data_IF_898676043397
#
_entry.id   IF_898676043397
#
_cell.length_a   1.000
_cell.length_b   1.000
_cell.length_c   1.000
_cell.angle_alpha   90.00
_cell.angle_beta   90.00
_cell.angle_gamma   90.00
#
_symmetry.space_group_name_H-M   'P 1'
#
loop_
_entity.id
_entity.type
_entity.pdbx_description
1 polymer ?
#
# COMPACT_ATOMS: atom_id res chain seq x y z
N UNK A 1 7.30 8.67 -34.20
CA UNK A 1 6.25 8.12 -33.35
C UNK A 1 7.12 7.68 -32.33
N UNK A 2 8.02 7.52 -31.41
CA UNK A 2 8.43 7.09 -29.93
C UNK A 2 7.08 5.93 -29.19
N UNK A 3 7.65 4.88 -30.08
CA UNK A 3 7.10 3.33 -29.10
C UNK A 3 7.75 3.34 -27.91
N UNK A 4 7.38 4.39 -26.95
CA UNK A 4 7.84 3.54 -25.89
C UNK A 4 8.54 2.49 -25.22
N UNK A 5 9.41 2.07 -24.98
CA UNK A 5 9.33 0.54 -24.78
C UNK A 5 8.73 0.51 -23.55
N UNK A 6 7.25 -0.08 -22.92
CA UNK A 6 6.52 -0.66 -21.90
C UNK A 6 7.87 -1.92 -21.43
N UNK A 7 8.23 -1.91 -20.07
CA UNK A 7 8.39 -2.81 -19.58
C UNK A 7 7.66 -3.28 -18.42
N UNK A 8 6.66 -4.62 -19.14
CA UNK A 8 5.65 -5.55 -18.51
C UNK A 8 6.26 -5.88 -17.02
N UNK A 9 5.62 -5.91 -15.80
CA UNK A 9 5.35 -6.18 -15.22
C UNK A 9 4.89 -8.15 -15.04
N UNK A 10 5.62 -8.57 -14.65
CA UNK A 10 5.63 -10.40 -14.68
C UNK A 10 4.40 -10.50 -13.94
N UNK A 11 3.67 -11.22 -14.12
CA UNK A 11 2.71 -11.80 -13.48
C UNK A 11 3.45 -12.76 -11.48
N UNK A 12 4.42 -13.67 -12.55
CA UNK A 12 5.61 -14.28 -11.43
C UNK A 12 6.05 -13.48 -10.45
N UNK A 13 6.32 -12.21 -10.67
CA UNK A 13 6.97 -11.04 -9.81
C UNK A 13 5.84 -10.55 -8.29
N UNK A 14 4.99 -9.99 -9.53
CA UNK A 14 4.01 -9.12 -8.61
C UNK A 14 2.60 -9.47 -9.22
N UNK A 15 1.62 -11.08 -9.03
CA UNK A 15 0.63 -11.36 -9.46
C UNK A 15 -0.76 -10.36 -9.19
N UNK A 16 -1.25 -10.36 -10.11
CA UNK A 16 -2.85 -10.04 -10.14
C UNK A 16 -3.16 -10.45 -8.87
N UNK A 17 -4.47 -10.00 -8.31
CA UNK A 17 -4.98 -10.58 -6.87
C UNK A 17 -5.21 -9.68 -6.42
N UNK A 18 -5.27 -9.68 -4.74
CA UNK A 18 -5.81 -9.15 -3.33
C UNK A 18 -4.11 -8.84 -2.78
N UNK A 19 -3.83 -7.77 -2.04
CA UNK A 19 -2.37 -7.90 -1.50
C UNK A 19 -3.49 -7.21 0.36
N UNK A 20 -3.13 -7.89 1.28
CA UNK A 20 -2.78 -7.23 2.82
C UNK A 20 -1.89 -6.22 2.61
N UNK A 21 -1.75 -4.75 2.92
CA UNK A 21 -0.88 -4.03 3.33
C UNK A 21 -0.40 -3.75 5.13
N UNK A 22 0.80 -3.39 5.18
CA UNK A 22 0.75 -2.30 6.47
C UNK A 22 1.75 -1.22 6.22
N UNK A 23 1.77 0.12 7.56
CA UNK A 23 2.38 0.80 7.31
C UNK A 23 2.03 1.52 8.99
N UNK A 24 3.75 2.43 8.93
CA UNK A 24 3.06 3.24 10.35
C UNK A 24 1.86 4.95 9.59
N UNK A 25 1.19 4.44 10.59
CA UNK A 25 0.33 6.21 10.15
C UNK A 25 1.45 7.41 9.62
N UNK A 26 1.41 8.60 9.12
CA UNK A 26 1.53 9.81 8.52
C UNK A 26 1.39 10.87 10.03
N UNK A 27 0.20 10.85 10.73
CA UNK A 27 0.41 11.71 11.62
C UNK A 27 0.22 11.41 12.83
N UNK A 28 -0.19 10.14 13.37
CA UNK A 28 0.11 9.42 14.92
C UNK A 28 1.50 8.56 14.54
N UNK A 29 2.34 8.67 15.41
CA UNK A 29 3.26 8.01 15.53
C UNK A 29 3.52 6.50 16.58
N UNK A 30 2.05 6.44 16.81
CA UNK A 30 1.63 4.99 17.57
C UNK A 30 1.06 4.13 17.23
N UNK A 31 0.53 4.77 15.89
CA UNK A 31 -0.65 3.93 15.15
C UNK A 31 -0.21 3.70 13.77
N UNK A 32 -0.85 2.31 13.10
CA UNK A 32 -0.40 1.70 11.75
C UNK A 32 -1.54 1.68 11.27
N UNK A 33 -1.55 1.34 10.23
CA UNK A 33 -2.67 0.50 9.20
C UNK A 33 -2.21 -0.28 8.30
N UNK A 34 -3.66 -0.87 8.57
CA UNK A 34 -3.86 -2.27 7.84
C UNK A 34 -4.82 -2.12 6.61
N UNK A 35 -4.45 -2.40 5.52
CA UNK A 35 -5.53 -2.29 4.43
C UNK A 35 -5.30 -2.90 3.12
N UNK A 36 -6.50 -3.25 2.39
CA UNK A 36 -6.83 -4.09 1.31
C UNK A 36 -6.51 -3.22 -0.12
N UNK A 37 -5.45 -3.98 -1.13
CA UNK A 37 -5.56 -3.55 -2.47
C UNK A 37 -5.68 -4.57 -3.14
N UNK A 38 -6.21 -3.84 -4.65
CA UNK A 38 -6.21 -4.85 -5.67
C UNK A 38 -5.10 -4.82 -6.55
N UNK A 39 -4.44 -5.59 -6.96
CA UNK A 39 -3.99 -5.57 -8.28
C UNK A 39 -4.29 -5.99 -9.44
N UNK A 40 -4.71 -5.33 -10.56
CA UNK A 40 -4.86 -6.14 -11.92
C UNK A 40 -4.32 -5.29 -12.87
N UNK A 41 -4.27 -5.95 -14.30
CA UNK A 41 -3.74 -5.82 -15.19
C UNK A 41 -4.51 -5.58 -16.58
N UNK A 42 -4.02 -4.15 -17.48
CA UNK A 42 -4.59 -4.04 -18.46
C UNK A 42 -3.74 -3.42 -19.42
N UNK A 43 -3.67 -3.56 -20.85
CA UNK A 43 -2.45 -3.41 -21.49
C UNK A 43 -1.45 -3.15 -21.78
N UNK A 44 -0.63 -4.05 -20.80
CA UNK A 44 0.45 -4.34 -20.42
C UNK A 44 0.55 -3.56 -19.03
N UNK A 45 -0.43 -2.72 -18.57
CA UNK A 45 0.11 -2.10 -17.22
C UNK A 45 -0.49 -2.96 -16.25
N UNK A 46 0.14 -2.77 -15.00
CA UNK A 46 -0.39 -3.04 -13.36
C UNK A 46 -1.23 -1.56 -13.00
N UNK A 47 -2.39 -2.48 -12.26
CA UNK A 47 -2.94 -1.20 -11.73
C UNK A 47 -3.57 -1.34 -10.24
N UNK A 48 -3.24 -0.75 -9.19
CA UNK A 48 -3.33 -0.81 -8.02
C UNK A 48 -4.64 -0.06 -8.10
N UNK A 49 -6.01 -0.77 -7.35
CA UNK A 49 -7.24 -0.24 -6.60
C UNK A 49 -7.56 -0.28 -4.87
N UNK A 50 -7.37 0.31 -3.92
CA UNK A 50 -7.53 0.31 -3.16
C UNK A 50 -8.78 1.30 -2.26
N UNK A 51 -9.11 0.97 -0.89
CA UNK A 51 -9.89 2.13 -0.34
C UNK A 51 -9.53 2.99 0.96
N UNK A 52 -9.19 3.80 0.98
CA UNK A 52 -9.32 4.52 2.72
C UNK A 52 -10.32 4.25 3.74
N UNK A 53 -9.56 3.64 4.96
CA UNK A 53 -10.48 3.51 6.06
C UNK A 53 -11.53 4.35 6.22
N UNK A 54 -12.88 3.81 7.13
CA UNK A 54 -14.20 4.93 7.01
C UNK A 54 -13.57 5.53 8.19
N UNK A 55 -13.05 5.16 9.36
CA UNK A 55 -12.48 5.77 10.39
C UNK A 55 -11.45 7.07 10.13
N UNK A 56 -10.94 7.06 9.15
CA UNK A 56 -9.76 7.71 8.41
C UNK A 56 -10.89 8.75 7.76
N UNK A 57 -11.63 8.57 7.08
CA UNK A 57 -12.86 9.73 6.27
C UNK A 57 -13.45 10.31 7.58
N UNK A 58 -14.34 9.22 8.49
CA UNK A 58 -14.98 10.46 9.61
C UNK A 58 -14.45 11.02 10.31
N UNK A 59 -12.73 11.09 10.87
CA UNK A 59 -12.04 11.45 11.32
C UNK A 59 -11.74 13.27 10.53
N UNK A 60 -11.19 13.17 9.38
CA UNK A 60 -11.40 14.15 8.50
C UNK A 60 -12.91 15.37 8.11
N UNK A 61 -14.24 14.42 8.54
CA UNK A 61 -15.18 14.88 7.95
C UNK A 61 -15.40 14.49 6.66
N UNK A 62 -15.33 13.67 6.07
CA UNK A 62 -15.07 13.27 4.72
C UNK A 62 -16.24 12.54 4.60
N UNK A 63 -17.10 11.89 3.22
CA UNK A 63 -17.99 10.94 3.13
C UNK A 63 -17.10 9.46 3.27
N UNK A 64 -17.90 8.85 3.51
CA UNK A 64 -18.00 7.27 3.65
C UNK A 64 -18.09 6.19 2.51
N UNK A 65 -18.57 7.01 1.56
CA UNK A 65 -19.15 6.14 0.11
C UNK A 65 -17.60 5.79 -0.65
N UNK A 66 -18.20 4.76 -1.07
CA UNK A 66 -16.74 3.89 -2.03
C UNK A 66 -15.91 5.19 -2.83
N UNK A 67 -17.14 5.59 -3.75
CA UNK A 67 -16.21 6.92 -4.57
C UNK A 67 -15.32 7.55 -3.96
N UNK A 68 -15.23 8.34 -2.96
CA UNK A 68 -14.58 9.23 -2.29
C UNK A 68 -13.49 8.35 -1.44
N UNK A 69 -13.09 7.30 -0.83
CA UNK A 69 -12.45 6.44 -0.26
C UNK A 69 -11.90 5.52 -1.68
N UNK A 70 -11.82 5.80 -2.94
CA UNK A 70 -11.35 5.29 -3.79
C UNK A 70 -9.70 5.84 -4.15
N UNK A 71 -8.91 4.83 -3.82
CA UNK A 71 -7.38 5.45 -4.36
C UNK A 71 -7.11 4.55 -5.59
N UNK A 72 -6.32 5.11 -6.24
CA UNK A 72 -5.74 4.06 -7.53
C UNK A 72 -4.33 4.32 -7.69
N UNK A 73 -3.67 3.27 -8.38
CA UNK A 73 -2.20 3.99 -8.81
C UNK A 73 -1.91 2.82 -9.66
N UNK A 74 -0.69 3.45 -10.44
CA UNK A 74 0.04 2.38 -11.70
C UNK A 74 0.98 1.98 -11.07
N UNK A 75 1.47 0.79 -11.53
CA UNK A 75 2.59 -0.11 -11.21
C UNK A 75 3.88 0.03 -12.17
N UNK A 76 5.06 0.33 -11.55
CA UNK A 76 5.84 0.67 -12.83
C UNK A 76 7.55 -0.19 -12.33
N UNK A 77 8.35 -1.25 -13.10
CA UNK A 77 9.65 -1.48 -12.61
C UNK A 77 10.19 -0.14 -12.41
N UNK A 78 10.97 -0.78 -11.40
CA UNK A 78 11.92 0.74 -10.73
C UNK A 78 12.95 -0.38 -9.70
N UNK A 79 14.65 -0.06 -10.08
CA UNK A 79 15.77 -0.52 -10.29
C UNK A 79 15.60 -2.06 -9.86
N UNK A 80 15.87 -2.51 -8.47
CA UNK A 80 15.60 -4.21 -8.28
C UNK A 80 13.47 -4.71 -7.32
N UNK A 81 13.01 -3.91 -7.84
CA UNK A 81 11.46 -3.43 -7.22
C UNK A 81 10.99 -2.95 -8.21
N UNK A 82 9.73 -2.55 -7.38
CA UNK A 82 8.73 -1.48 -7.72
C UNK A 82 8.45 -0.43 -7.28
N UNK A 83 8.15 0.73 -8.21
CA UNK A 83 7.50 1.96 -8.09
C UNK A 83 5.96 1.90 -8.46
N UNK A 84 4.76 2.50 -6.65
CA UNK A 84 3.61 2.76 -7.86
C UNK A 84 3.54 3.98 -7.41
N UNK A 85 2.80 4.49 -8.09
CA UNK A 85 2.41 6.20 -7.76
C UNK A 85 1.04 6.19 -7.46
N UNK A 86 0.21 6.42 -6.37
CA UNK A 86 -0.95 6.37 -6.13
C UNK A 86 -1.24 7.81 -5.31
N UNK A 87 -2.75 7.73 -5.80
CA UNK A 87 -3.65 9.35 -5.54
C UNK A 87 -4.87 8.84 -5.66
N UNK A 88 -5.60 9.40 -4.43
CA UNK A 88 -6.51 9.30 -4.46
C UNK A 88 -7.76 10.47 -5.37
N UNK A 89 -8.95 10.45 -5.80
CA UNK A 89 -9.79 11.19 -6.55
C UNK A 89 -9.21 12.60 -6.30
N UNK A 90 -9.55 13.41 -8.06
CA UNK A 90 -8.82 14.54 -8.16
C UNK A 90 -7.15 14.92 -7.50
N UNK A 91 -6.71 13.58 -7.07
CA UNK A 91 -5.05 14.15 -6.93
C UNK A 91 -4.98 14.97 -5.03
N UNK A 92 -6.40 14.87 -4.22
CA UNK A 92 -6.09 15.53 -3.52
C UNK A 92 -5.03 14.89 -2.53
N UNK A 93 -4.61 13.95 -2.41
CA UNK A 93 -3.75 13.05 -1.67
C UNK A 93 -3.22 11.87 -2.87
N UNK A 94 -1.27 12.49 -2.59
CA UNK A 94 -1.13 11.31 -3.48
C UNK A 94 0.59 10.63 -3.02
N UNK A 95 1.06 9.43 -3.46
CA UNK A 95 2.05 8.84 -2.44
C UNK A 95 3.00 8.10 -3.79
N UNK A 96 3.77 8.08 -3.35
CA UNK A 96 5.07 7.07 -3.94
C UNK A 96 5.52 5.89 -3.41
N UNK A 97 5.02 4.52 -3.87
CA UNK A 97 5.64 3.41 -3.02
C UNK A 97 6.49 2.74 -3.35
N UNK A 98 7.57 2.59 -3.01
CA UNK A 98 8.83 1.45 -3.42
C UNK A 98 8.53 -0.03 -2.70
N UNK A 99 8.34 -0.38 -3.52
CA UNK A 99 8.52 -2.15 -2.79
C UNK A 99 9.11 -3.76 -3.84
N UNK A 100 10.32 -3.66 -2.83
CA UNK A 100 11.06 -4.86 -3.89
C UNK A 100 10.38 -6.39 -2.56
N UNK A 101 10.20 -7.59 -3.77
CA UNK A 101 9.82 -8.53 -3.34
C UNK A 101 10.83 -9.36 -2.38
N UNK A 102 10.56 -10.29 -1.10
CA UNK A 102 11.61 -10.65 -0.22
C UNK A 102 11.13 -12.01 -0.29
N UNK A 103 11.85 -13.02 -0.27
CA UNK A 103 11.60 -14.27 -0.26
C UNK A 103 11.21 -14.53 1.34
N UNK A 104 9.81 -15.79 1.54
CA UNK A 104 9.73 -16.08 2.66
C UNK A 104 8.70 -17.08 2.47
N UNK A 105 8.75 -18.48 3.60
CA UNK A 105 8.87 -19.73 3.69
C UNK A 105 7.47 -20.15 2.80
N UNK A 106 6.35 -19.43 3.01
CA UNK A 106 5.04 -19.53 3.26
C UNK A 106 4.07 -18.95 2.47
N UNK A 107 4.49 -17.89 2.90
CA UNK A 107 3.78 -16.10 1.88
C UNK A 107 4.94 -15.85 0.92
N UNK A 108 4.10 -14.49 0.14
CA UNK A 108 4.74 -13.94 -0.74
C UNK A 108 4.48 -12.33 -0.46
N UNK A 109 5.92 -11.38 -0.16
CA UNK A 109 5.93 -10.44 0.57
C UNK A 109 6.40 -9.31 -0.29
N UNK A 110 6.01 -8.21 0.09
CA UNK A 110 7.36 -6.87 -0.89
C UNK A 110 7.29 -6.29 0.46
N UNK A 111 8.21 -6.08 0.49
CA UNK A 111 8.56 -4.71 1.67
C UNK A 111 9.42 -3.50 0.96
N UNK A 112 8.92 -2.49 1.60
CA UNK A 112 9.83 -1.37 1.32
C UNK A 112 9.40 -0.42 1.88
N UNK A 113 8.82 1.29 0.97
CA UNK A 113 8.37 2.35 1.79
C UNK A 113 7.35 3.16 0.99
N UNK A 114 6.53 4.07 1.37
CA UNK A 114 5.62 4.77 1.22
C UNK A 114 6.27 6.36 1.32
N UNK A 115 5.90 7.43 0.56
CA UNK A 115 6.47 8.62 0.58
C UNK A 115 5.47 9.31 0.10
N UNK A 116 4.77 10.36 1.36
CA UNK A 116 3.73 11.10 0.74
C UNK A 116 4.55 12.51 -0.34
N UNK A 117 3.64 12.78 -1.15
CA UNK A 117 4.04 13.90 -1.87
C UNK A 117 3.17 15.55 -1.42
N UNK A 118 4.24 15.78 -0.28
CA UNK A 118 3.43 16.84 0.56
C UNK A 118 4.55 17.64 0.89
N UNK A 119 4.13 19.20 1.22
CA UNK A 119 5.61 19.71 1.40
C UNK A 119 5.96 19.24 3.06
N UNK A 120 6.79 19.88 3.01
CA UNK A 120 8.06 19.37 4.24
C UNK A 120 7.26 20.34 5.31
N UNK A 121 7.50 19.12 6.35
CA UNK A 121 6.23 19.55 7.61
C UNK A 121 7.26 19.38 8.83
N UNK A 122 7.58 19.73 9.79
CA UNK A 122 8.34 19.10 10.99
C UNK A 122 7.65 18.27 11.81
N UNK A 123 6.23 18.39 11.90
CA UNK A 123 4.97 17.31 12.66
C UNK A 123 4.77 15.87 12.41
N UNK A 124 5.12 15.63 10.94
CA UNK A 124 4.49 15.01 10.31
C UNK A 124 5.11 14.15 9.26
N UNK A 125 5.17 12.65 9.31
CA UNK A 125 6.24 11.78 8.55
C UNK A 125 5.52 11.79 7.18
N UNK A 126 6.78 12.11 6.58
CA UNK A 126 6.98 12.19 4.97
C UNK A 126 6.85 10.45 4.45
N UNK A 127 7.54 9.74 5.18
CA UNK A 127 8.23 8.51 4.43
C UNK A 127 7.55 7.51 5.70
N UNK A 128 7.34 6.03 5.65
CA UNK A 128 6.89 5.31 6.18
C UNK A 128 6.97 4.17 5.21
N UNK A 129 7.96 3.18 6.30
CA UNK A 129 7.66 1.85 5.61
C UNK A 129 6.59 1.26 5.57
N UNK A 130 6.66 0.02 4.10
CA UNK A 130 5.13 -0.44 3.91
C UNK A 130 5.68 -1.87 4.06
N UNK A 131 4.88 -2.74 3.90
CA UNK A 131 5.04 -4.14 3.86
C UNK A 131 3.64 -4.23 3.65
N UNK A 132 3.80 -5.35 2.13
CA UNK A 132 2.81 -6.23 1.08
C UNK A 132 2.91 -7.75 0.98
N UNK A 133 1.81 -8.31 1.46
CA UNK A 133 1.26 -9.59 1.49
C UNK A 133 0.39 -9.97 0.49
N UNK A 134 0.73 -10.55 -0.21
CA UNK A 134 -0.21 -11.35 -1.61
C UNK A 134 -0.99 -12.69 -0.57
N UNK A 135 -2.37 -12.07 -0.56
CA UNK A 135 -3.25 -13.06 -0.52
C UNK A 135 -4.41 -13.15 -1.86
N UNK A 136 -3.93 -13.16 -3.01
CA UNK A 136 -4.01 -13.69 -4.24
C UNK A 136 -6.12 -13.33 -4.30
N UNK A 137 -6.66 -14.87 -4.39
CA UNK A 137 -7.75 -14.88 -4.95
C UNK A 137 -8.95 -15.44 -3.45
N UNK A 138 -7.68 -15.83 -2.74
CA UNK A 138 -8.36 -16.35 -1.39
C UNK A 138 -9.81 -15.41 -0.25
N UNK A 139 -10.74 -15.49 -0.96
CA UNK A 139 -11.55 -14.55 -0.45
C UNK A 139 -12.27 -14.81 1.00
N UNK A 140 -11.57 -16.03 1.81
CA UNK A 140 -11.79 -16.08 3.43
C UNK A 140 -10.95 -14.87 3.80
N UNK A 141 -9.61 -15.05 3.20
CA UNK A 141 -7.97 -14.11 4.00
C UNK A 141 -8.74 -12.28 3.32
N UNK A 142 -9.20 -12.53 2.49
CA UNK A 142 -9.69 -11.47 1.79
C UNK A 142 -10.71 -10.46 2.62
N UNK A 143 -11.84 -10.91 3.03
CA UNK A 143 -12.81 -10.19 3.57
C UNK A 143 -12.42 -10.88 5.20
N UNK A 144 -11.76 -11.51 5.45
CA UNK A 144 -11.19 -11.29 7.25
C UNK A 144 -10.42 -9.74 6.91
N UNK A 145 -9.48 -9.77 5.83
CA UNK A 145 -8.38 -8.92 5.97
C UNK A 145 -9.53 -7.13 6.09
N UNK A 146 -10.64 -7.50 5.12
CA UNK A 146 -11.28 -5.89 4.84
C UNK A 146 -12.07 -5.76 6.42
N UNK A 147 -12.69 -6.61 7.24
CA UNK A 147 -13.05 -6.74 8.58
C UNK A 147 -12.34 -5.97 9.76
N UNK A 148 -10.72 -6.02 9.63
CA UNK A 148 -10.27 -5.45 10.60
C UNK A 148 -9.24 -4.34 9.50
N UNK A 149 -9.56 -3.59 8.74
CA UNK A 149 -9.03 -2.66 7.62
C UNK A 149 -9.17 -1.37 8.26
N UNK A 150 -7.86 -0.40 8.79
CA UNK A 150 -7.97 0.82 9.50
C UNK A 150 -6.96 1.05 10.15
N UNK A 151 -6.84 1.76 10.80
CA UNK A 151 -6.01 1.98 12.29
C UNK A 151 -5.74 1.02 13.17
N UNK A 152 -5.10 0.98 13.22
CA UNK A 152 -4.81 -0.68 14.55
C UNK A 152 -3.26 -0.31 15.36
N UNK A 153 -3.10 -0.76 16.94
CA UNK A 153 -2.38 -1.04 17.69
C UNK A 153 -1.07 -1.68 17.25
N UNK A 154 -0.11 -1.60 17.22
CA UNK A 154 0.68 -2.90 17.39
C UNK A 154 0.78 -3.70 16.90
N UNK A 155 -0.42 -4.26 18.29
CA UNK A 155 -0.64 -5.91 18.83
C UNK A 155 -1.16 -6.60 17.75
N UNK A 156 -2.03 -5.43 17.18
CA UNK A 156 -2.79 -6.07 15.98
C UNK A 156 -2.63 -6.16 14.52
N UNK A 157 -1.07 -5.79 14.26
CA UNK A 157 -0.31 -6.41 13.36
C UNK A 157 -0.11 -7.69 13.47
N UNK A 158 -0.07 -8.39 11.44
CA UNK A 158 0.45 -9.66 11.57
C UNK A 158 2.04 -9.89 11.94
N UNK A 159 1.94 -10.50 12.47
CA UNK A 159 3.32 -10.88 13.09
C UNK A 159 4.53 -10.31 12.15
N UNK A 160 4.53 -11.20 10.60
CA UNK A 160 5.66 -10.50 10.09
C UNK A 160 5.33 -9.30 9.51
N UNK A 161 4.36 -8.58 9.41
CA UNK A 161 4.64 -6.93 9.17
C UNK A 161 5.39 -6.34 10.27
N UNK A 162 4.72 -6.76 11.43
CA UNK A 162 5.55 -5.93 12.33
C UNK A 162 6.94 -6.02 12.44
N UNK A 163 7.64 -7.30 12.16
CA UNK A 163 8.97 -7.64 11.77
C UNK A 163 9.77 -6.48 11.18
N UNK A 164 8.63 -6.27 9.92
CA UNK A 164 9.20 -5.70 8.68
C UNK A 164 9.22 -4.33 8.46
N UNK A 165 8.14 -3.69 9.77
CA UNK A 165 7.68 -2.35 9.79
C UNK A 165 8.93 -1.44 10.70
N UNK A 166 9.75 -2.08 11.63
CA UNK A 166 10.98 -1.94 12.29
C UNK A 166 10.47 -1.03 13.21
N UNK A 167 9.49 -1.58 13.78
CA UNK A 167 9.01 -0.29 15.19
C UNK A 167 9.94 0.73 16.19
N UNK A 168 10.01 1.46 16.03
CA UNK A 168 10.75 2.40 16.86
C UNK A 168 12.64 2.51 16.21
N UNK A 169 12.85 1.94 14.97
CA UNK A 169 14.19 1.92 14.60
C UNK A 169 13.74 3.26 13.73
N UNK A 170 15.16 3.78 13.58
CA UNK A 170 15.19 5.08 12.34
C UNK A 170 14.89 4.78 10.99
N UNK A 171 14.28 5.67 10.42
CA UNK A 171 14.06 5.54 8.61
C UNK A 171 15.62 6.43 8.14
N UNK A 172 16.40 5.58 7.42
CA UNK A 172 17.70 5.99 6.77
C UNK A 172 17.79 6.06 5.77
#
# INVERSE_FOLDING_TARGET
>A
MGGGVVIPIDEADFPSGFYRFSRASFTDPDSFIVGLVQISRRDNFAFLRGFEPKAAMEMHGMSTDAPTREFRGLVMPQAEGLAILVSRRDSVTSSFNYLARIPALAKIYWVGYTLRTTPESPTTRRAARLVYEYLGHDMHQVLATARTAGYVTEDKLPTFHRKQLRIGEPFV
#
